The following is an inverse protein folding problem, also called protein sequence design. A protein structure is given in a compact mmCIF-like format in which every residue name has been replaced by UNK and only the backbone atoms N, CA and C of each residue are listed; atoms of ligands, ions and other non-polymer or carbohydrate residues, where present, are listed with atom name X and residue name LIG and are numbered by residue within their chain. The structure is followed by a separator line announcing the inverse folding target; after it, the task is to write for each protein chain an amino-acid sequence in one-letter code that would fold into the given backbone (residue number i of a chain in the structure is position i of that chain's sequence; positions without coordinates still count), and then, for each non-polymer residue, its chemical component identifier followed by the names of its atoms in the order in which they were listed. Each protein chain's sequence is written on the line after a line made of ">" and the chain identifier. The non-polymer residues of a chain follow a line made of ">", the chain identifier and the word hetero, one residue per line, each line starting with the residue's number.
data_IF_088647329512
#
_entry.id   IF_088647329512
#
_cell.length_a   1.000
_cell.length_b   1.000
_cell.length_c   1.000
_cell.angle_alpha   90.00
_cell.angle_beta   90.00
_cell.angle_gamma   90.00
#
_symmetry.space_group_name_H-M   'P 1'
#
loop_
_entity.id
_entity.type
_entity.pdbx_description
1 polymer ?
#
# COMPACT_ATOMS: atom_id res chain seq x y z
N UNK A 1 32.18 -99.28 103.24
CA UNK A 1 31.03 -100.88 104.00
C UNK A 1 29.90 -100.39 103.29
N UNK A 2 29.24 -101.45 102.01
CA UNK A 2 27.86 -101.32 101.96
C UNK A 2 26.96 -101.97 102.67
N UNK A 3 25.75 -101.80 102.59
CA UNK A 3 24.83 -102.10 103.68
C UNK A 3 24.66 -103.36 102.95
N UNK A 4 24.57 -105.08 103.49
CA UNK A 4 23.71 -105.95 103.02
C UNK A 4 22.29 -105.53 102.11
N UNK A 5 21.76 -105.92 101.06
CA UNK A 5 20.67 -106.03 100.61
C UNK A 5 20.81 -104.68 99.10
N UNK A 6 22.08 -104.45 98.64
CA UNK A 6 21.66 -103.22 97.80
C UNK A 6 21.49 -104.07 96.53
N UNK A 7 20.52 -103.64 95.62
CA UNK A 7 20.50 -103.84 94.19
C UNK A 7 21.17 -103.28 92.99
N UNK A 8 21.32 -103.24 92.03
CA UNK A 8 22.57 -102.51 91.11
C UNK A 8 21.34 -101.88 90.21
N UNK A 9 21.19 -100.89 89.89
CA UNK A 9 19.80 -100.14 89.92
C UNK A 9 19.98 -98.99 88.60
N UNK A 10 21.37 -99.35 87.67
CA UNK A 10 21.80 -98.38 86.75
C UNK A 10 21.62 -99.03 85.74
N UNK A 11 20.45 -98.82 84.84
CA UNK A 11 20.01 -99.94 83.07
C UNK A 11 21.37 -100.27 82.42
N UNK A 12 22.50 -98.88 82.66
CA UNK A 12 23.82 -99.40 81.96
C UNK A 12 24.86 -100.54 82.24
N UNK A 13 24.10 -101.14 83.76
CA UNK A 13 25.06 -102.19 83.95
C UNK A 13 24.86 -103.46 83.69
N UNK A 14 25.88 -104.25 83.55
CA UNK A 14 25.60 -105.59 82.56
C UNK A 14 24.50 -106.17 83.61
N UNK A 15 24.83 -106.01 84.88
CA UNK A 15 23.86 -106.63 85.96
C UNK A 15 23.20 -105.69 86.73
N UNK A 16 22.15 -105.45 86.13
CA UNK A 16 20.94 -104.32 86.53
C UNK A 16 20.19 -104.83 86.51
N UNK A 17 19.75 -104.72 87.89
CA UNK A 17 18.05 -105.76 88.53
C UNK A 17 18.60 -107.01 89.71
N UNK A 18 20.44 -107.29 89.53
CA UNK A 18 20.90 -107.86 90.52
C UNK A 18 21.52 -107.60 91.73
N UNK A 19 21.43 -108.28 92.48
CA UNK A 19 22.15 -108.08 93.90
C UNK A 19 23.86 -107.84 94.07
N UNK A 20 24.28 -106.89 93.99
CA UNK A 20 25.95 -106.34 94.10
C UNK A 20 26.42 -105.27 93.46
N UNK A 21 27.33 -104.51 93.36
CA UNK A 21 27.86 -103.27 92.94
C UNK A 21 27.41 -103.46 91.20
N UNK A 22 26.90 -102.58 90.75
CA UNK A 22 26.95 -102.50 89.01
C UNK A 22 28.09 -102.88 88.64
N UNK A 23 29.02 -103.68 87.61
CA UNK A 23 29.32 -104.08 86.96
C UNK A 23 29.09 -103.82 85.72
N UNK A 24 30.07 -102.62 84.61
CA UNK A 24 29.67 -101.96 83.37
C UNK A 24 29.91 -102.87 81.80
N UNK A 25 31.12 -103.85 82.93
CA UNK A 25 31.82 -104.51 81.53
C UNK A 25 31.69 -105.91 81.42
N UNK A 26 31.21 -106.89 80.28
CA UNK A 26 30.91 -108.12 80.85
C UNK A 26 32.44 -108.59 81.04
N UNK A 27 32.56 -110.08 81.18
CA UNK A 27 33.56 -110.87 81.34
C UNK A 27 35.16 -110.95 80.10
N UNK A 28 34.67 -110.11 79.12
CA UNK A 28 35.22 -110.61 78.01
C UNK A 28 35.91 -109.17 77.82
N UNK A 29 35.62 -108.12 78.62
CA UNK A 29 36.08 -106.97 79.27
C UNK A 29 35.20 -105.85 77.94
N UNK A 30 34.21 -106.01 77.16
CA UNK A 30 33.12 -105.56 76.41
C UNK A 30 32.30 -104.75 77.47
N UNK A 31 32.35 -103.18 77.04
CA UNK A 31 31.38 -102.28 77.64
C UNK A 31 29.67 -103.21 76.93
N UNK A 32 28.74 -102.85 78.45
CA UNK A 32 27.78 -104.00 78.10
C UNK A 32 26.51 -103.30 76.89
N UNK A 33 27.13 -102.04 76.86
CA UNK A 33 25.81 -100.89 75.99
C UNK A 33 26.84 -100.59 74.81
N UNK A 34 26.24 -100.51 73.41
CA UNK A 34 27.47 -99.94 72.36
C UNK A 34 27.19 -98.48 72.31
N UNK A 35 28.13 -98.10 72.40
CA UNK A 35 28.32 -96.61 71.58
C UNK A 35 28.54 -96.34 70.71
N UNK A 36 27.88 -95.33 69.89
CA UNK A 36 28.16 -95.06 68.58
C UNK A 36 27.22 -94.18 68.29
N UNK A 37 27.23 -93.69 67.13
CA UNK A 37 26.35 -91.98 66.92
C UNK A 37 25.14 -92.41 66.65
N UNK A 38 24.14 -91.86 67.29
CA UNK A 38 22.67 -92.24 66.82
C UNK A 38 22.47 -91.34 66.21
N UNK A 39 22.96 -90.09 65.39
CA UNK A 39 22.68 -89.31 64.91
C UNK A 39 22.45 -89.79 62.89
N UNK A 40 20.96 -90.19 62.25
CA UNK A 40 20.97 -90.25 60.84
C UNK A 40 21.45 -89.57 60.23
N UNK A 41 21.71 -88.39 60.07
CA UNK A 41 23.01 -87.28 59.44
C UNK A 41 24.40 -87.55 59.58
N UNK A 42 24.87 -88.16 60.51
CA UNK A 42 26.39 -89.09 60.16
C UNK A 42 26.82 -89.84 59.34
N UNK A 43 27.59 -89.71 58.87
CA UNK A 43 28.71 -90.78 57.87
C UNK A 43 28.68 -91.48 58.58
N UNK A 44 29.09 -92.05 60.11
CA UNK A 44 29.41 -92.85 60.62
C UNK A 44 28.31 -93.31 61.74
N UNK A 45 26.94 -92.83 61.32
CA UNK A 45 25.38 -93.30 61.83
C UNK A 45 25.64 -94.76 62.33
N UNK A 46 25.07 -95.04 63.26
CA UNK A 46 25.41 -96.38 63.78
C UNK A 46 23.81 -96.83 64.59
N UNK A 47 22.82 -97.39 63.52
CA UNK A 47 21.31 -97.84 64.14
C UNK A 47 21.00 -98.61 65.35
N UNK A 48 22.07 -99.34 65.93
CA UNK A 48 22.09 -100.51 66.73
C UNK A 48 22.82 -98.86 68.32
N UNK A 49 23.02 -97.92 67.88
CA UNK A 49 24.11 -97.24 69.49
C UNK A 49 22.99 -97.29 70.66
N UNK A 50 23.13 -97.92 71.43
CA UNK A 50 22.28 -97.52 73.09
C UNK A 50 22.75 -96.26 73.74
N UNK A 51 24.08 -95.89 73.34
CA UNK A 51 24.77 -94.99 74.31
C UNK A 51 25.56 -93.72 72.95
N UNK A 52 25.02 -92.53 73.10
CA UNK A 52 25.31 -91.29 72.42
C UNK A 52 26.92 -91.40 72.14
N UNK A 53 27.76 -91.95 70.97
CA UNK A 53 28.79 -91.95 70.68
C UNK A 53 29.26 -90.85 69.72
N UNK A 54 30.62 -90.25 69.55
CA UNK A 54 31.24 -89.24 68.72
C UNK A 54 30.98 -89.33 67.03
N UNK A 55 29.63 -88.55 66.75
CA UNK A 55 29.52 -88.47 65.03
C UNK A 55 30.26 -87.90 64.39
N UNK A 56 30.64 -88.21 63.04
CA UNK A 56 31.82 -87.55 62.26
C UNK A 56 30.13 -87.59 60.94
N UNK A 57 30.32 -86.20 60.49
CA UNK A 57 29.19 -85.45 59.42
C UNK A 57 30.38 -84.88 57.89
N UNK A 58 31.59 -85.62 58.10
CA UNK A 58 32.24 -84.91 56.76
C UNK A 58 32.98 -86.25 56.43
N UNK A 59 33.18 -87.39 56.40
CA UNK A 59 34.01 -88.80 55.67
C UNK A 59 33.16 -88.73 54.52
N UNK A 60 31.89 -89.09 54.83
CA UNK A 60 30.68 -89.00 53.55
C UNK A 60 30.59 -87.94 52.24
N UNK A 61 31.32 -86.99 52.65
CA UNK A 61 31.16 -85.66 51.88
C UNK A 61 31.98 -86.14 50.46
N UNK A 62 31.37 -85.93 49.48
CA UNK A 62 32.28 -86.00 48.07
C UNK A 62 32.44 -84.73 47.76
N UNK A 63 34.17 -84.29 47.44
CA UNK A 63 35.09 -82.90 47.27
C UNK A 63 34.83 -82.99 45.91
N UNK A 64 34.59 -82.00 45.38
CA UNK A 64 34.49 -82.03 43.67
C UNK A 64 34.45 -80.36 43.50
N UNK A 65 33.90 -80.53 42.16
CA UNK A 65 33.85 -78.91 41.95
C UNK A 65 32.37 -78.75 41.72
N UNK A 66 31.74 -77.85 43.09
CA UNK A 66 29.76 -77.59 43.11
C UNK A 66 29.13 -76.79 42.37
N UNK A 67 30.20 -76.08 41.75
CA UNK A 67 29.77 -74.55 41.07
C UNK A 67 28.82 -75.09 39.47
N UNK A 68 28.18 -75.51 39.00
CA UNK A 68 27.59 -75.54 37.82
C UNK A 68 27.75 -74.78 36.92
N UNK A 69 28.52 -73.80 36.93
CA UNK A 69 29.09 -72.72 35.89
C UNK A 69 30.38 -72.89 35.69
N UNK A 70 30.86 -74.04 36.49
CA UNK A 70 32.12 -74.48 35.86
C UNK A 70 32.08 -75.53 34.77
N UNK A 71 33.25 -75.59 34.15
CA UNK A 71 33.53 -76.67 32.66
C UNK A 71 33.79 -78.21 33.25
N UNK A 72 34.24 -78.30 34.60
CA UNK A 72 33.92 -79.50 35.07
C UNK A 72 33.54 -79.68 36.47
N UNK A 73 31.79 -79.42 36.50
CA UNK A 73 30.97 -79.79 37.25
C UNK A 73 30.79 -80.82 37.65
N UNK A 74 30.79 -81.07 39.15
CA UNK A 74 30.12 -82.61 39.06
C UNK A 74 29.46 -82.28 40.01
N UNK A 75 27.98 -83.03 39.48
CA UNK A 75 27.13 -83.15 40.18
C UNK A 75 26.97 -83.91 41.78
N UNK A 76 27.70 -84.98 41.57
CA UNK A 76 27.83 -85.49 42.97
C UNK A 76 28.69 -85.27 43.76
N UNK A 77 29.20 -83.66 43.92
CA UNK A 77 29.93 -83.51 44.62
C UNK A 77 28.86 -82.69 45.69
N UNK A 78 29.18 -82.90 46.83
CA UNK A 78 28.71 -81.81 48.38
C UNK A 78 29.76 -80.86 48.60
N UNK A 79 31.00 -81.23 48.71
CA UNK A 79 31.85 -79.97 49.27
C UNK A 79 32.58 -79.64 47.96
N UNK A 80 32.75 -78.31 47.58
CA UNK A 80 33.74 -77.32 46.85
C UNK A 80 35.04 -78.00 47.57
N UNK A 81 35.79 -78.59 46.39
CA UNK A 81 37.19 -78.90 46.58
C UNK A 81 38.35 -77.98 46.16
N UNK A 82 37.70 -76.61 45.29
CA UNK A 82 38.58 -76.00 44.75
C UNK A 82 39.03 -76.03 43.66
N UNK A 83 38.63 -77.63 43.07
CA UNK A 83 39.23 -78.08 41.51
C UNK A 83 38.12 -77.18 40.06
N UNK A 84 37.19 -76.19 40.85
CA UNK A 84 36.53 -75.50 39.66
C UNK A 84 37.34 -74.66 38.32
N UNK A 85 37.22 -75.23 37.14
CA UNK A 85 37.88 -74.80 36.32
C UNK A 85 36.87 -74.58 35.15
N UNK A 86 37.41 -72.84 34.74
CA UNK A 86 36.18 -72.23 34.18
C UNK A 86 36.54 -71.76 32.64
N UNK A 87 37.40 -72.22 32.05
CA UNK A 87 38.37 -71.89 30.60
C UNK A 87 38.17 -72.91 29.94
N UNK A 88 38.60 -74.08 30.17
CA UNK A 88 38.45 -75.61 28.93
C UNK A 88 37.71 -75.63 28.34
N UNK A 89 36.30 -75.05 28.67
CA UNK A 89 35.14 -75.37 28.02
C UNK A 89 34.67 -74.04 27.17
N UNK A 90 35.56 -72.46 27.56
CA UNK A 90 34.91 -71.53 26.44
C UNK A 90 36.13 -72.03 25.58
N UNK A 91 35.08 -71.17 24.09
CA UNK A 91 35.75 -71.06 23.25
C UNK A 91 34.70 -70.56 21.67
N UNK A 92 34.61 -70.47 20.41
CA UNK A 92 33.63 -70.27 19.39
C UNK A 92 32.66 -71.31 19.34
N UNK A 93 31.51 -71.38 19.90
CA UNK A 93 30.58 -72.17 19.21
C UNK A 93 29.41 -72.64 18.09
N UNK A 94 29.90 -71.49 17.80
CA UNK A 94 29.18 -70.85 16.19
C UNK A 94 29.80 -71.94 14.89
N UNK A 95 29.30 -72.91 14.42
CA UNK A 95 30.17 -73.87 13.56
C UNK A 95 30.18 -72.82 11.67
N UNK A 96 29.63 -72.08 11.68
CA UNK A 96 30.07 -71.10 10.54
C UNK A 96 30.88 -70.23 11.15
N UNK A 97 31.75 -69.98 12.21
CA UNK A 97 32.89 -69.11 12.17
C UNK A 97 34.14 -69.87 12.10
N UNK A 98 34.93 -69.00 11.50
CA UNK A 98 36.01 -69.44 10.96
C UNK A 98 37.40 -70.16 12.36
N UNK A 99 37.24 -70.00 13.68
CA UNK A 99 37.64 -70.58 14.96
C UNK A 99 36.66 -71.20 15.21
N UNK A 100 35.83 -71.70 15.15
CA UNK A 100 34.57 -72.81 15.57
C UNK A 100 35.49 -73.71 16.08
N UNK A 101 34.82 -74.21 17.77
CA UNK A 101 35.52 -74.94 18.61
C UNK A 101 34.31 -76.04 18.95
N UNK A 102 34.72 -77.47 18.37
CA UNK A 102 33.62 -78.19 18.27
C UNK A 102 33.62 -78.83 19.76
N UNK A 103 34.69 -78.63 20.57
CA UNK A 103 34.78 -79.02 22.13
C UNK A 103 34.41 -77.68 23.11
N UNK A 104 34.29 -76.57 23.17
CA UNK A 104 33.58 -75.34 23.47
C UNK A 104 32.18 -75.84 23.60
N UNK A 105 31.66 -75.56 24.95
CA UNK A 105 30.18 -75.55 25.17
C UNK A 105 29.89 -74.25 25.55
N UNK A 106 30.71 -73.42 25.96
CA UNK A 106 30.06 -71.86 26.38
C UNK A 106 31.16 -71.52 25.26
N UNK A 107 30.40 -69.94 24.66
CA UNK A 107 30.98 -69.15 23.64
C UNK A 107 31.67 -68.31 24.67
N UNK A 108 32.58 -67.66 24.46
CA UNK A 108 33.50 -66.58 24.82
C UNK A 108 33.94 -65.48 24.08
N UNK A 109 33.02 -65.53 23.60
CA UNK A 109 32.81 -64.47 21.92
C UNK A 109 34.53 -63.83 21.33
N UNK A 110 35.16 -65.11 21.25
CA UNK A 110 36.07 -65.63 20.45
C UNK A 110 36.06 -65.36 18.52
N UNK A 111 34.72 -65.96 18.70
CA UNK A 111 34.30 -66.50 17.22
C UNK A 111 34.70 -65.43 16.08
N UNK A 112 35.78 -65.66 14.90
CA UNK A 112 35.70 -65.01 14.07
C UNK A 112 35.26 -65.40 12.83
N UNK A 113 35.01 -64.00 11.82
CA UNK A 113 34.16 -64.48 10.73
C UNK A 113 34.74 -63.96 9.50
N UNK A 114 34.60 -64.38 8.32
CA UNK A 114 35.36 -63.64 7.17
C UNK A 114 34.13 -62.90 6.92
N UNK A 115 34.69 -61.42 6.71
CA UNK A 115 33.79 -60.24 6.09
C UNK A 115 34.50 -59.58 5.08
N UNK A 116 33.92 -59.86 4.19
CA UNK A 116 34.05 -59.16 2.72
C UNK A 116 33.80 -57.57 2.98
N UNK A 117 34.53 -56.96 2.00
CA UNK A 117 34.35 -55.63 1.62
C UNK A 117 35.64 -54.80 1.45
N UNK A 118 35.42 -53.73 1.07
CA UNK A 118 36.49 -52.72 0.44
C UNK A 118 37.11 -52.06 1.94
N UNK A 119 38.28 -52.36 2.07
CA UNK A 119 39.31 -52.42 3.36
C UNK A 119 39.89 -50.58 3.13
N UNK A 120 39.97 -50.08 1.80
CA UNK A 120 40.71 -48.73 1.85
C UNK A 120 39.67 -48.04 2.52
N UNK A 121 40.32 -47.38 3.49
CA UNK A 121 39.62 -46.02 4.23
C UNK A 121 39.18 -44.85 3.36
N UNK A 122 40.27 -44.67 2.16
CA UNK A 122 39.64 -43.56 1.13
C UNK A 122 38.57 -43.87 0.38
N UNK A 123 38.00 -45.22 0.52
CA UNK A 123 36.99 -45.54 -0.78
C UNK A 123 35.39 -45.64 -0.40
N UNK A 124 34.90 -44.84 -1.55
CA UNK A 124 33.74 -44.48 -1.15
C UNK A 124 32.99 -45.62 -0.62
N UNK A 125 33.23 -46.96 -0.31
CA UNK A 125 32.48 -47.83 -0.38
C UNK A 125 33.31 -48.52 0.78
N UNK A 126 33.81 -47.62 1.39
CA UNK A 126 34.90 -48.58 2.90
C UNK A 126 33.88 -49.73 3.93
N UNK A 127 34.41 -50.38 4.00
CA UNK A 127 33.19 -51.18 5.08
C UNK A 127 34.18 -51.08 6.53
N UNK A 128 34.08 -50.59 7.71
CA UNK A 128 34.73 -50.70 9.11
C UNK A 128 35.28 -52.15 9.36
N UNK A 129 34.33 -53.27 8.84
CA UNK A 129 33.90 -54.61 9.53
C UNK A 129 34.72 -55.28 8.65
N UNK A 130 34.87 -55.06 7.58
CA UNK A 130 35.46 -55.88 6.61
C UNK A 130 37.34 -56.40 6.82
N UNK A 131 37.21 -57.28 6.72
CA UNK A 131 38.55 -58.04 7.01
C UNK A 131 39.41 -58.52 6.14
N UNK A 132 38.78 -59.00 4.92
CA UNK A 132 39.01 -60.07 3.61
C UNK A 132 38.37 -58.52 2.10
N UNK A 133 39.49 -58.10 1.33
CA UNK A 133 39.13 -57.31 0.23
C UNK A 133 38.49 -58.16 -0.58
N UNK A 134 37.13 -57.87 -0.88
CA UNK A 134 36.67 -58.37 -2.29
C UNK A 134 36.64 -57.70 -3.85
N UNK A 135 37.84 -56.77 -3.76
CA UNK A 135 37.86 -55.71 -4.96
C UNK A 135 36.71 -54.72 -4.86
N UNK A 136 35.53 -54.72 -4.46
CA UNK A 136 34.64 -53.55 -4.48
C UNK A 136 35.21 -52.63 -4.25
N UNK A 137 36.11 -51.82 -3.99
CA UNK A 137 36.50 -51.00 -4.06
C UNK A 137 36.23 -49.80 -4.49
N UNK A 138 35.48 -49.04 -4.44
CA UNK A 138 34.74 -47.57 -5.24
C UNK A 138 35.40 -46.71 -4.79
N UNK A 139 36.39 -45.86 -5.84
CA UNK A 139 37.28 -44.49 -5.53
C UNK A 139 36.65 -43.10 -6.40
N UNK A 140 35.36 -43.36 -6.81
CA UNK A 140 35.01 -42.35 -7.76
C UNK A 140 33.05 -41.91 -6.93
N UNK A 141 32.76 -42.39 -6.85
CA UNK A 141 31.17 -42.21 -6.64
C UNK A 141 31.05 -41.33 -4.95
N UNK A 142 31.65 -41.12 -4.47
CA UNK A 142 31.26 -40.12 -3.50
C UNK A 142 32.52 -38.77 -3.98
N UNK A 143 32.73 -38.55 -4.78
CA UNK A 143 33.55 -37.63 -5.50
C UNK A 143 32.19 -36.35 -6.10
N UNK A 144 32.01 -34.87 -5.78
CA UNK A 144 31.30 -34.05 -6.67
C UNK A 144 31.25 -33.12 -5.94
N UNK A 145 29.87 -32.80 -5.91
CA UNK A 145 29.48 -31.40 -5.33
C UNK A 145 28.83 -31.38 -3.76
N UNK A 146 29.38 -30.96 -3.04
CA UNK A 146 29.00 -31.10 -1.24
C UNK A 146 28.60 -29.32 -0.93
N UNK A 147 28.81 -28.72 -1.99
CA UNK A 147 28.49 -27.60 -1.12
C UNK A 147 26.63 -27.44 -1.27
N UNK A 148 25.87 -27.16 -0.24
CA UNK A 148 24.71 -27.01 -0.41
C UNK A 148 23.50 -26.16 -1.42
N UNK A 149 24.58 -25.06 -1.46
CA UNK A 149 24.26 -23.50 -2.28
C UNK A 149 24.33 -24.13 -4.05
N UNK A 150 25.07 -24.83 -4.39
CA UNK A 150 25.30 -25.60 -5.64
C UNK A 150 24.26 -26.28 -6.49
N UNK A 151 23.62 -26.12 -7.82
CA UNK A 151 22.82 -26.64 -8.46
C UNK A 151 23.19 -28.07 -8.64
N UNK A 152 24.37 -28.85 -8.87
CA UNK A 152 24.40 -29.96 -8.54
C UNK A 152 25.20 -30.57 -7.48
N UNK A 153 24.54 -29.95 -6.13
CA UNK A 153 24.91 -30.35 -4.47
C UNK A 153 23.99 -32.13 -4.48
N UNK A 154 24.74 -32.86 -3.71
CA UNK A 154 24.61 -34.02 -3.52
C UNK A 154 25.11 -34.18 -1.76
N UNK A 155 24.18 -34.69 -1.19
CA UNK A 155 24.28 -34.80 0.23
C UNK A 155 25.57 -35.90 0.41
N UNK A 156 25.19 -37.14 -0.80
CA UNK A 156 26.05 -38.07 -0.52
C UNK A 156 27.84 -37.89 -1.08
N UNK A 157 27.99 -36.91 -1.34
CA UNK A 157 29.27 -36.75 -1.33
C UNK A 157 30.13 -36.66 -0.15
N UNK A 158 31.12 -37.10 -0.11
CA UNK A 158 32.51 -37.27 0.90
C UNK A 158 33.32 -36.21 0.57
N UNK A 159 33.51 -36.41 -0.73
CA UNK A 159 35.05 -35.77 -1.39
C UNK A 159 34.37 -34.77 -2.70
N UNK A 160 34.84 -33.44 -1.58
CA UNK A 160 34.57 -32.37 -3.25
C UNK A 160 35.47 -31.93 -4.03
N UNK A 161 35.11 -32.36 -5.38
CA UNK A 161 36.13 -32.47 -6.49
C UNK A 161 36.68 -31.20 -7.02
N UNK A 162 35.82 -29.93 -6.72
CA UNK A 162 35.43 -28.63 -7.21
C UNK A 162 34.67 -28.64 -8.44
N UNK A 163 33.39 -29.58 -8.83
CA UNK A 163 32.23 -29.53 -10.08
C UNK A 163 30.86 -29.19 -9.77
N UNK A 164 31.22 -28.42 -8.66
CA UNK A 164 29.85 -27.70 -7.97
C UNK A 164 29.48 -26.17 -8.86
N UNK A 165 28.69 -26.77 -9.43
CA UNK A 165 28.10 -25.67 -10.63
C UNK A 165 26.94 -24.83 -9.72
N UNK A 166 26.72 -23.53 -10.20
CA UNK A 166 26.29 -22.53 -9.06
C UNK A 166 25.80 -21.65 -10.10
N UNK A 167 24.29 -21.46 -9.78
CA UNK A 167 23.30 -20.39 -10.91
C UNK A 167 23.89 -18.90 -10.89
N UNK A 168 23.98 -18.39 -12.33
CA UNK A 168 24.34 -16.80 -12.48
C UNK A 168 23.81 -16.38 -11.16
N UNK A 169 24.26 -14.49 -11.30
CA UNK A 169 23.71 -13.31 -10.24
C UNK A 169 22.33 -13.63 -10.76
N UNK A 170 21.46 -13.55 -9.41
CA UNK A 170 20.01 -13.63 -10.32
C UNK A 170 18.78 -14.26 -10.57
N UNK A 171 19.64 -15.62 -11.38
CA UNK A 171 19.03 -16.96 -11.57
C UNK A 171 19.06 -17.94 -10.21
N UNK A 172 18.29 -19.02 -10.86
CA UNK A 172 17.66 -20.43 -9.92
C UNK A 172 18.61 -21.33 -10.95
N UNK A 173 18.45 -22.54 -10.37
CA UNK A 173 19.32 -23.38 -10.80
C UNK A 173 18.65 -23.84 -12.04
N UNK A 174 17.88 -23.88 -12.34
CA UNK A 174 17.12 -23.81 -13.67
C UNK A 174 17.30 -22.61 -14.77
N UNK A 175 17.79 -21.80 -14.40
CA UNK A 175 18.35 -20.87 -15.21
C UNK A 175 17.00 -20.00 -15.28
N UNK A 176 16.13 -19.77 -14.11
CA UNK A 176 15.05 -19.34 -14.39
C UNK A 176 15.17 -17.90 -13.79
N UNK A 177 14.76 -16.58 -14.03
CA UNK A 177 15.41 -15.16 -13.01
C UNK A 177 14.29 -15.44 -11.66
N UNK A 178 14.86 -14.88 -10.84
CA UNK A 178 14.10 -14.56 -9.65
C UNK A 178 13.31 -13.77 -9.21
N UNK A 179 13.64 -12.34 -10.15
CA UNK A 179 12.90 -11.38 -10.20
C UNK A 179 12.71 -10.97 -11.37
N UNK A 180 11.60 -10.79 -11.90
CA UNK A 180 11.19 -10.48 -13.35
C UNK A 180 10.19 -10.26 -13.55
N UNK A 181 9.60 -8.59 -13.11
CA UNK A 181 8.63 -8.10 -12.70
C UNK A 181 7.35 -7.90 -13.62
N UNK A 182 7.90 -7.74 -15.22
CA UNK A 182 7.00 -8.07 -16.49
C UNK A 182 6.67 -9.19 -16.97
N UNK A 183 7.39 -10.89 -16.28
CA UNK A 183 7.63 -11.65 -16.83
C UNK A 183 7.63 -12.08 -18.52
N UNK A 184 8.45 -10.91 -18.74
CA UNK A 184 9.18 -11.06 -20.33
C UNK A 184 10.35 -12.35 -20.44
N UNK A 185 10.83 -12.83 -19.17
CA UNK A 185 12.25 -13.15 -19.24
C UNK A 185 13.54 -12.82 -18.91
N UNK A 186 13.36 -11.57 -18.95
CA UNK A 186 14.75 -10.89 -18.92
C UNK A 186 14.72 -10.64 -17.47
N UNK A 187 16.07 -10.82 -16.94
CA UNK A 187 15.77 -10.46 -15.26
C UNK A 187 15.91 -8.77 -15.08
N UNK A 188 15.07 -8.16 -14.38
CA UNK A 188 15.25 -6.67 -13.31
C UNK A 188 16.43 -6.43 -13.61
N UNK A 189 17.41 -7.08 -13.04
CA UNK A 189 18.94 -6.69 -13.09
C UNK A 189 19.57 -6.41 -14.73
N UNK A 190 19.13 -6.92 -15.38
CA UNK A 190 19.54 -7.23 -16.86
C UNK A 190 18.76 -6.33 -17.68
N UNK A 191 17.77 -5.59 -16.99
CA UNK A 191 16.99 -5.00 -18.27
C UNK A 191 17.69 -3.44 -18.32
N UNK A 192 17.43 -3.36 -19.69
CA UNK A 192 17.63 -2.23 -20.48
C UNK A 192 15.96 -1.20 -20.85
N UNK A 193 16.46 -0.13 -19.79
CA UNK A 193 15.63 0.66 -19.90
C UNK A 193 15.75 1.53 -21.07
N UNK A 194 14.58 1.20 -21.97
CA UNK A 194 14.16 1.86 -22.65
C UNK A 194 12.73 2.30 -23.79
N UNK A 195 12.72 2.72 -24.82
CA UNK A 195 11.19 2.84 -25.83
C UNK A 195 11.04 1.40 -26.44
N UNK A 196 10.64 0.47 -25.88
CA UNK A 196 10.59 -0.92 -26.46
C UNK A 196 9.61 -0.69 -27.94
N UNK A 197 8.73 0.15 -28.38
CA UNK A 197 8.23 0.49 -29.82
C UNK A 197 8.94 0.62 -30.75
N UNK A 198 8.85 -0.21 -31.73
CA UNK A 198 9.51 0.05 -33.27
C UNK A 198 9.32 1.21 -34.27
N UNK A 199 7.53 1.57 -33.56
CA UNK A 199 7.46 2.66 -34.14
C UNK A 199 7.73 4.16 -33.32
N UNK A 200 8.38 4.02 -32.43
CA UNK A 200 8.53 5.22 -31.52
C UNK A 200 9.62 5.68 -32.36
N UNK A 201 9.86 7.10 -32.38
CA UNK A 201 11.24 8.06 -32.88
C UNK A 201 12.57 7.64 -31.90
N UNK A 202 12.44 7.26 -30.79
CA UNK A 202 13.28 6.67 -29.97
C UNK A 202 13.39 5.46 -29.64
N UNK A 203 12.98 4.69 -30.16
CA UNK A 203 13.33 3.53 -30.40
C UNK A 203 14.10 2.73 -30.24
N UNK A 204 14.41 1.93 -29.25
CA UNK A 204 16.00 1.01 -28.67
C UNK A 204 15.56 -0.17 -29.02
N UNK A 205 16.10 -1.40 -29.99
CA UNK A 205 16.49 -2.37 -29.87
C UNK A 205 16.95 -3.29 -28.75
N UNK A 206 17.73 -2.48 -28.32
CA UNK A 206 18.25 -3.48 -26.99
C UNK A 206 17.45 -2.71 -25.99
N UNK A 207 16.10 -2.31 -25.62
CA UNK A 207 15.60 -1.89 -24.43
C UNK A 207 14.72 -3.05 -24.30
N UNK A 208 14.58 -3.77 -23.26
CA UNK A 208 13.43 -4.97 -22.50
C UNK A 208 12.61 -4.57 -21.95
N UNK A 209 12.56 -2.86 -21.38
CA UNK A 209 12.28 -2.71 -20.00
C UNK A 209 11.32 -1.30 -20.94
N UNK A 210 10.10 -1.16 -21.30
CA UNK A 210 9.52 0.18 -21.26
C UNK A 210 9.85 0.97 -20.46
N UNK A 211 10.62 2.60 -20.33
CA UNK A 211 10.70 3.31 -19.69
C UNK A 211 9.29 4.24 -19.57
N UNK A 212 8.28 4.14 -20.41
CA UNK A 212 7.07 4.83 -20.53
C UNK A 212 8.13 6.19 -21.41
N UNK A 213 8.85 6.57 -21.83
CA UNK A 213 9.64 7.68 -22.68
C UNK A 213 9.44 7.42 -24.22
N UNK A 214 9.00 6.82 -24.68
CA UNK A 214 8.39 6.68 -26.16
C UNK A 214 8.00 8.11 -27.14
N UNK A 215 8.95 8.30 -27.49
CA UNK A 215 8.01 10.01 -28.46
C UNK A 215 8.07 9.12 -29.47
N UNK A 216 6.38 9.40 -29.95
CA UNK A 216 5.52 10.02 -31.05
C UNK A 216 5.83 10.84 -32.60
N UNK A 217 5.87 10.26 -33.44
CA UNK A 217 5.85 11.35 -34.82
C UNK A 217 4.55 11.90 -34.12
N UNK A 218 4.52 13.41 -33.99
CA UNK A 218 2.98 14.05 -33.91
C UNK A 218 2.74 13.80 -35.09
N UNK A 219 1.30 13.99 -35.22
CA UNK A 219 0.29 13.88 -36.46
C UNK A 219 -0.09 14.81 -36.41
N UNK A 220 -0.10 15.62 -37.67
CA UNK A 220 -1.22 16.54 -37.88
C UNK A 220 -1.28 17.47 -39.13
N UNK A 221 -1.65 18.33 -39.61
CA UNK A 221 -1.69 19.13 -40.77
C UNK A 221 -0.28 19.58 -40.73
N UNK A 222 0.49 18.96 -41.90
CA UNK A 222 2.00 19.63 -42.33
C UNK A 222 1.64 20.61 -43.32
N UNK A 223 0.50 20.69 -43.89
CA UNK A 223 0.59 21.78 -45.22
C UNK A 223 0.69 23.03 -44.69
N UNK A 224 1.62 24.15 -44.76
CA UNK A 224 1.31 25.66 -44.20
C UNK A 224 0.30 26.26 -45.02
N UNK A 225 -0.44 26.09 -46.15
CA UNK A 225 -1.62 26.82 -46.60
C UNK A 225 -2.95 26.28 -46.17
N UNK A 226 -2.98 25.22 -44.98
CA UNK A 226 -4.17 24.91 -44.19
C UNK A 226 -4.42 25.92 -43.31
N UNK A 227 -5.93 26.03 -42.77
CA UNK A 227 -6.11 26.84 -41.71
C UNK A 227 -5.68 26.06 -40.37
N UNK A 228 -5.24 24.94 -40.17
CA UNK A 228 -5.42 23.94 -38.56
C UNK A 228 -3.96 23.68 -39.26
N UNK A 229 -2.64 24.46 -39.94
CA UNK A 229 -1.41 24.01 -39.50
C UNK A 229 -0.85 23.95 -38.70
N UNK A 230 -0.05 22.50 -38.14
CA UNK A 230 0.21 22.29 -36.74
C UNK A 230 1.86 22.39 -37.18
N UNK A 231 2.33 23.44 -36.87
CA UNK A 231 4.07 23.26 -37.09
C UNK A 231 5.28 22.50 -36.35
N UNK A 232 4.36 22.24 -35.40
CA UNK A 232 4.73 20.86 -34.90
C UNK A 232 4.62 19.42 -34.92
N UNK A 233 3.29 19.53 -36.44
CA UNK A 233 3.46 18.24 -37.01
C UNK A 233 4.34 17.68 -37.76
N UNK A 234 5.03 16.27 -37.50
CA UNK A 234 6.04 15.99 -38.48
C UNK A 234 5.35 14.64 -39.62
N UNK A 235 4.52 14.38 -39.71
CA UNK A 235 3.89 14.00 -40.31
C UNK A 235 2.40 14.13 -40.96
N UNK A 236 2.24 14.23 -41.97
CA UNK A 236 0.38 14.51 -42.24
C UNK A 236 -0.50 13.40 -41.87
N UNK A 237 -1.83 13.35 -41.47
CA UNK A 237 -2.55 13.00 -40.79
C UNK A 237 -3.48 12.56 -41.42
N UNK A 238 -3.75 13.66 -42.84
CA UNK A 238 -4.84 14.46 -43.71
C UNK A 238 -5.87 14.79 -43.04
N UNK A 239 -5.75 15.59 -41.84
CA UNK A 239 -6.69 16.53 -41.22
C UNK A 239 -6.60 17.85 -41.68
N UNK A 240 -5.84 18.13 -42.56
CA UNK A 240 -5.76 19.79 -43.52
C UNK A 240 -7.24 19.97 -43.89
N UNK A 241 -7.40 21.09 -43.10
CA UNK A 241 -8.65 21.90 -43.43
C UNK A 241 -8.20 23.61 -44.26
N UNK A 242 -8.96 23.92 -45.07
CA UNK A 242 -9.10 25.07 -45.93
C UNK A 242 -10.03 26.30 -46.37
N UNK A 243 -11.30 25.83 -45.20
CA UNK A 243 -12.30 26.81 -45.40
C UNK A 243 -12.33 27.57 -44.27
N UNK A 244 -12.18 26.95 -42.99
CA UNK A 244 -12.41 27.62 -41.92
C UNK A 244 -12.07 29.59 -41.76
N UNK A 245 -10.81 29.21 -41.96
CA UNK A 245 -10.25 30.42 -42.18
C UNK A 245 -10.34 31.38 -43.62
N UNK A 246 -10.74 30.84 -44.48
CA UNK A 246 -11.37 31.49 -45.68
C UNK A 246 -12.53 32.22 -45.66
N UNK A 247 -11.77 33.48 -46.26
CA UNK A 247 -12.77 35.16 -46.31
C UNK A 247 -12.17 35.61 -46.98
N UNK A 248 -13.18 37.24 -47.25
CA UNK A 248 -12.53 38.47 -47.66
C UNK A 248 -11.27 38.81 -46.95
N UNK A 249 -10.24 38.51 -46.99
CA UNK A 249 -8.41 39.42 -46.37
C UNK A 249 -8.67 40.64 -46.74
N UNK A 250 -9.53 41.25 -47.54
CA UNK A 250 -9.08 42.63 -48.32
C UNK A 250 -9.50 43.94 -47.53
N UNK A 251 -8.93 44.50 -46.67
CA UNK A 251 -9.17 45.51 -46.11
C UNK A 251 -10.65 46.49 -45.92
N UNK A 252 -10.34 46.88 -47.74
CA UNK A 252 -11.17 47.61 -48.31
C UNK A 252 -12.13 47.10 -48.75
N UNK A 253 -12.55 46.05 -48.41
CA UNK A 253 -13.82 45.23 -49.21
C UNK A 253 -14.77 45.43 -47.92
N UNK A 254 -16.12 45.74 -48.39
CA UNK A 254 -17.81 45.39 -47.61
C UNK A 254 -18.00 44.41 -46.28
N UNK A 255 -17.10 43.05 -47.00
CA UNK A 255 -17.45 41.95 -46.51
C UNK A 255 -15.81 41.36 -46.04
N UNK A 256 -15.24 42.46 -45.42
CA UNK A 256 -13.38 42.03 -45.09
C UNK A 256 -14.13 41.13 -43.66
N UNK A 257 -13.57 39.98 -43.57
CA UNK A 257 -12.74 39.50 -42.44
C UNK A 257 -11.67 39.21 -41.61
N UNK A 258 -12.08 40.39 -40.69
CA UNK A 258 -10.69 40.07 -39.96
C UNK A 258 -9.99 38.89 -39.64
N UNK A 259 -10.79 37.59 -39.45
CA UNK A 259 -10.46 36.27 -39.02
C UNK A 259 -10.00 35.51 -39.97
N UNK A 260 -10.25 35.55 -41.17
CA UNK A 260 -9.50 35.35 -42.91
C UNK A 260 -8.01 35.67 -42.86
N UNK A 261 -7.68 34.02 -43.26
CA UNK A 261 -6.26 34.21 -43.46
C UNK A 261 -6.12 33.84 -44.75
N UNK A 262 -6.78 32.99 -46.23
CA UNK A 262 -7.12 32.81 -47.01
C UNK A 262 -7.74 33.34 -47.52
N UNK A 263 -7.72 33.89 -48.58
CA UNK A 263 -9.05 34.49 -49.91
C UNK A 263 -9.87 33.43 -49.94
N UNK A 264 -10.93 33.70 -50.25
CA UNK A 264 -11.43 32.71 -50.40
C UNK A 264 -12.46 33.50 -52.16
N UNK A 265 -12.09 35.08 -52.42
CA UNK A 265 -12.39 35.59 -53.46
C UNK A 265 -13.44 36.29 -53.92
N UNK A 266 -14.42 36.34 -52.71
CA UNK A 266 -15.49 36.69 -52.57
C UNK A 266 -15.74 38.10 -52.15
N UNK A 267 -14.25 39.20 -52.02
CA UNK A 267 -14.72 40.36 -51.68
C UNK A 267 -15.81 41.11 -52.30
N UNK A 268 -16.46 42.05 -51.78
CA UNK A 268 -17.14 43.05 -52.24
C UNK A 268 -16.25 44.29 -52.09
N UNK A 269 -16.46 45.76 -52.69
CA UNK A 269 -15.92 46.23 -52.70
C UNK A 269 -16.87 47.59 -52.69
N UNK A 270 -16.97 48.62 -51.72
CA UNK A 270 -17.68 50.05 -51.98
C UNK A 270 -17.85 50.29 -53.15
N UNK A 271 -18.66 51.27 -53.52
CA UNK A 271 -19.24 51.81 -54.60
C UNK A 271 -18.31 53.29 -54.82
N UNK A 272 -18.44 54.33 -55.97
CA UNK A 272 -17.70 55.44 -56.04
C UNK A 272 -17.95 56.59 -55.04
N UNK A 273 -18.92 55.87 -53.58
CA UNK A 273 -19.00 57.02 -52.80
C UNK A 273 -18.65 56.28 -51.62
N UNK A 274 -18.16 55.48 -51.37
CA UNK A 274 -17.80 54.47 -50.07
C UNK A 274 -18.52 53.85 -49.59
N UNK A 275 -19.79 53.69 -49.87
CA UNK A 275 -21.22 52.69 -49.35
C UNK A 275 -20.96 51.53 -49.23
N UNK A 276 -20.97 51.12 -48.25
CA UNK A 276 -21.39 49.40 -48.34
C UNK A 276 -23.12 49.07 -48.03
N UNK A 277 -24.08 49.12 -49.18
CA UNK A 277 -25.44 49.02 -48.67
C UNK A 277 -25.96 50.72 -48.89
N UNK A 278 -27.73 50.74 -48.27
CA UNK A 278 -28.43 51.69 -48.57
C UNK A 278 -28.20 52.25 -47.29
N UNK A 279 -28.27 53.58 -47.18
CA UNK A 279 -28.21 54.74 -46.35
C UNK A 279 -29.60 54.47 -45.86
N UNK A 280 -29.92 54.40 -44.23
CA UNK A 280 -31.55 54.80 -43.35
C UNK A 280 -31.10 55.80 -42.43
N UNK A 281 -31.50 56.97 -42.38
CA UNK A 281 -31.63 57.75 -41.44
C UNK A 281 -32.82 58.19 -40.05
N UNK A 282 -32.34 58.05 -38.80
CA UNK A 282 -33.18 58.37 -38.28
C UNK A 282 -32.95 58.18 -36.54
N UNK A 283 -33.13 58.46 -35.61
CA UNK A 283 -32.55 57.68 -34.02
C UNK A 283 -31.92 56.92 -33.75
N UNK A 284 -30.85 56.71 -33.62
CA UNK A 284 -29.84 55.49 -33.49
C UNK A 284 -29.50 55.38 -32.15
N UNK A 285 -30.21 56.05 -30.65
CA UNK A 285 -30.32 55.71 -29.53
C UNK A 285 -30.99 54.98 -29.22
N UNK A 286 -31.19 53.99 -28.52
CA UNK A 286 -31.62 52.68 -28.02
C UNK A 286 -32.79 53.42 -26.80
N UNK A 287 -32.36 54.25 -26.48
CA UNK A 287 -32.94 54.71 -24.99
C UNK A 287 -33.51 56.04 -25.33
N UNK A 288 -33.33 56.60 -26.38
CA UNK A 288 -34.21 57.39 -27.15
C UNK A 288 -35.76 56.61 -27.12
N UNK A 289 -37.14 58.03 -26.88
CA UNK A 289 -38.65 57.05 -27.30
C UNK A 289 -38.55 56.99 -28.39
N UNK A 290 -38.01 58.01 -29.23
CA UNK A 290 -38.21 57.85 -30.71
C UNK A 290 -36.92 56.95 -31.75
N UNK A 291 -36.14 56.02 -31.02
CA UNK A 291 -35.49 55.54 -31.91
C UNK A 291 -35.80 54.29 -32.81
N UNK A 292 -34.99 54.68 -33.81
CA UNK A 292 -35.29 53.47 -34.75
C UNK A 292 -33.88 52.74 -35.58
N UNK A 293 -35.31 51.41 -34.79
CA UNK A 293 -34.00 50.35 -35.13
C UNK A 293 -33.57 49.78 -36.69
N UNK A 294 -33.97 50.42 -37.84
CA UNK A 294 -33.73 50.28 -38.89
C UNK A 294 -32.43 52.08 -39.81
N UNK A 295 -32.69 52.90 -38.61
CA UNK A 295 -31.38 53.80 -38.72
C UNK A 295 -30.38 53.57 -38.34
N UNK A 296 -29.21 53.87 -39.42
CA UNK A 296 -27.82 53.74 -40.23
C UNK A 296 -26.68 54.82 -39.36
N UNK A 297 -27.55 56.20 -39.26
CA UNK A 297 -27.13 57.39 -39.53
C UNK A 297 -28.05 58.30 -38.13
N UNK A 298 -27.98 59.04 -37.38
CA UNK A 298 -28.58 59.56 -36.34
C UNK A 298 -28.77 60.97 -36.73
N UNK A 299 -29.96 61.88 -37.22
CA UNK A 299 -30.66 62.95 -37.99
C UNK A 299 -30.40 64.06 -36.63
N UNK A 300 -30.35 63.36 -35.55
CA UNK A 300 -30.26 64.52 -34.54
C UNK A 300 -31.60 64.78 -33.91
N UNK A 301 -32.46 64.05 -34.39
CA UNK A 301 -34.28 63.75 -33.97
C UNK A 301 -34.54 63.54 -32.73
N UNK A 302 -33.50 62.70 -31.67
CA UNK A 302 -33.81 61.71 -30.62
C UNK A 302 -34.19 62.76 -29.26
N UNK A 303 -34.69 62.12 -28.96
CA UNK A 303 -36.08 62.36 -27.63
C UNK A 303 -35.90 62.04 -26.32
N UNK A 304 -35.51 62.30 -25.75
CA UNK A 304 -35.26 61.95 -23.89
C UNK A 304 -36.00 62.51 -23.04
N UNK A 305 -36.44 61.73 -22.33
CA UNK A 305 -37.36 62.13 -20.97
C UNK A 305 -37.03 62.32 -19.95
N UNK A 306 -36.89 63.08 -18.90
CA UNK A 306 -36.46 63.14 -17.67
C UNK A 306 -36.54 64.51 -16.87
N UNK A 307 -36.53 64.69 -15.49
CA UNK A 307 -36.81 65.73 -14.76
C UNK A 307 -35.64 66.31 -15.28
N UNK A 308 -35.66 67.64 -15.79
CA UNK A 308 -34.74 68.47 -16.61
C UNK A 308 -34.54 69.79 -15.00
N UNK A 309 -34.43 69.43 -13.96
CA UNK A 309 -33.85 70.80 -12.61
C UNK A 309 -33.66 70.47 -11.83
N UNK A 310 -32.55 70.59 -11.83
CA UNK A 310 -31.34 70.16 -11.06
C UNK A 310 -31.66 70.63 -9.07
N UNK A 311 -32.69 71.05 -8.66
CA UNK A 311 -33.50 71.32 -7.63
C UNK A 311 -33.98 69.85 -7.12
N UNK A 312 -34.37 68.73 -7.92
CA UNK A 312 -34.85 67.55 -7.35
C UNK A 312 -34.30 66.36 -7.36
N UNK A 313 -34.39 65.55 -6.59
CA UNK A 313 -33.25 64.54 -6.77
C UNK A 313 -33.15 63.35 -7.73
N UNK A 314 -34.49 63.21 -8.52
CA UNK A 314 -34.01 62.51 -9.76
C UNK A 314 -34.00 63.27 -10.97
N UNK A 315 -33.11 64.46 -10.71
CA UNK A 315 -32.59 65.27 -11.77
C UNK A 315 -31.84 64.16 -12.63
N UNK A 316 -32.02 64.29 -14.05
CA UNK A 316 -31.34 63.82 -15.11
C UNK A 316 -30.89 64.83 -15.92
N UNK A 317 -29.58 65.10 -16.12
CA UNK A 317 -28.62 66.58 -16.96
C UNK A 317 -28.86 66.38 -18.20
N UNK A 318 -29.32 64.96 -19.21
CA UNK A 318 -29.54 64.47 -20.19
C UNK A 318 -30.93 64.70 -20.81
N UNK A 319 -31.75 64.54 -19.98
CA UNK A 319 -33.32 64.68 -20.75
C UNK A 319 -33.29 66.21 -21.29
N UNK A 320 -34.18 66.19 -22.76
CA UNK A 320 -34.46 67.28 -23.46
C UNK A 320 -35.95 67.31 -23.39
N UNK A 321 -36.86 66.49 -22.39
CA UNK A 321 -38.03 66.99 -22.14
C UNK A 321 -38.13 66.51 -20.84
N UNK A 322 -39.03 67.43 -20.32
CA UNK A 322 -39.65 66.84 -19.03
C UNK A 322 -40.43 65.78 -18.86
N UNK A 323 -40.78 65.00 -18.38
CA UNK A 323 -41.59 63.64 -18.08
C UNK A 323 -42.67 64.54 -16.99
N UNK A 324 -42.49 65.49 -15.87
CA UNK A 324 -43.41 66.05 -15.28
C UNK A 324 -43.28 65.26 -14.02
N UNK A 325 -42.14 64.33 -13.55
CA UNK A 325 -42.27 63.33 -12.51
C UNK A 325 -40.97 63.79 -11.62
N UNK A 326 -40.55 64.97 -11.77
CA UNK A 326 -39.80 65.79 -10.81
C UNK A 326 -39.94 65.65 -9.21
N UNK A 327 -39.36 64.67 -8.51
CA UNK A 327 -39.43 64.59 -7.27
C UNK A 327 -38.32 64.04 -6.14
N UNK A 328 -38.22 65.03 -4.74
CA UNK A 328 -37.14 65.10 -3.84
C UNK A 328 -37.60 63.46 -3.23
N UNK A 329 -38.60 62.51 -3.58
CA UNK A 329 -38.85 61.74 -2.57
C UNK A 329 -37.48 60.31 -3.00
N UNK A 330 -36.56 60.06 -2.63
CA UNK A 330 -36.16 58.50 -2.29
C UNK A 330 -36.59 57.49 -2.90
N UNK A 331 -36.38 56.51 -3.19
CA UNK A 331 -37.61 55.21 -4.07
C UNK A 331 -37.18 54.43 -2.97
N UNK A 332 -36.43 54.55 -1.82
CA UNK A 332 -35.69 53.73 -1.42
C UNK A 332 -36.63 53.06 0.85
N UNK A 333 -38.02 53.84 0.52
CA UNK A 333 -38.60 53.32 1.50
C UNK A 333 -40.11 52.73 1.76
N UNK A 334 -40.18 52.75 0.33
CA UNK A 334 -41.32 51.46 -0.05
C UNK A 334 -40.53 50.02 -0.49
N UNK A 335 -40.75 49.40 0.70
CA UNK A 335 -40.07 47.96 0.44
C UNK A 335 -40.95 46.67 0.25
N UNK A 336 -41.93 47.12 -0.25
CA UNK A 336 -42.83 46.12 -0.67
C UNK A 336 -43.02 46.98 -2.38
N UNK A 337 -42.38 48.03 -2.70
CA UNK A 337 -42.65 48.57 -4.67
C UNK A 337 -44.25 48.89 -4.56
N UNK A 338 -45.15 49.26 -3.94
CA UNK A 338 -46.39 49.42 -3.71
C UNK A 338 -46.65 50.94 -4.43
N UNK A 339 -45.85 51.67 -4.21
CA UNK A 339 -45.68 52.94 -4.54
C UNK A 339 -45.91 54.02 -3.36
N UNK A 340 -46.36 53.43 -2.26
CA UNK A 340 -46.56 54.18 -1.00
C UNK A 340 -45.87 53.59 0.46
N UNK A 341 -45.28 54.40 0.85
CA UNK A 341 -44.92 54.50 2.43
C UNK A 341 -45.47 54.39 3.53
N UNK A 342 -46.01 53.22 3.96
CA UNK A 342 -46.81 53.03 5.20
C UNK A 342 -46.63 51.95 5.61
N UNK A 343 -47.52 51.51 6.84
CA UNK A 343 -47.39 50.75 7.99
C UNK A 343 -46.99 49.24 7.96
N UNK A 344 -47.58 48.76 6.45
CA UNK A 344 -46.90 47.55 5.60
C UNK A 344 -45.53 47.52 5.08
N UNK A 345 -45.07 48.63 5.01
CA UNK A 345 -43.39 48.65 4.65
C UNK A 345 -42.49 48.55 6.01
N UNK A 346 -43.10 49.17 7.35
CA UNK A 346 -42.66 48.76 8.48
C UNK A 346 -42.53 47.73 8.62
N UNK A 347 -43.67 46.92 8.13
CA UNK A 347 -43.61 45.04 9.01
C UNK A 347 -43.32 44.35 7.91
N UNK A 348 -42.54 44.94 6.58
CA UNK A 348 -41.83 44.27 5.96
C UNK A 348 -40.02 44.30 6.26
N UNK A 349 -39.47 45.96 6.98
CA UNK A 349 -38.76 46.40 7.53
C UNK A 349 -38.44 45.55 8.79
N UNK A 350 -39.56 44.94 9.80
CA UNK A 350 -39.14 44.22 11.03
C UNK A 350 -39.04 42.94 10.95
N UNK A 351 -39.48 42.03 9.41
CA UNK A 351 -39.27 41.01 9.38
C UNK A 351 -38.24 40.56 8.53
N UNK A 352 -37.21 41.30 7.60
CA UNK A 352 -36.02 41.33 7.57
C UNK A 352 -35.18 41.63 8.96
N UNK A 353 -35.04 42.87 10.01
CA UNK A 353 -34.20 42.62 10.74
C UNK A 353 -33.91 41.56 12.13
N UNK A 354 -35.39 40.62 11.65
CA UNK A 354 -35.51 39.44 12.69
C UNK A 354 -34.28 38.63 11.90
N UNK A 355 -33.61 38.94 11.22
CA UNK A 355 -32.36 37.51 10.43
C UNK A 355 -30.55 37.90 10.84
N UNK A 356 -30.12 37.10 10.96
CA UNK A 356 -28.91 37.51 10.67
C UNK A 356 -28.16 37.25 9.44
N UNK A 357 -27.81 38.21 8.37
CA UNK A 357 -26.96 37.82 7.34
C UNK A 357 -25.52 38.27 7.34
N UNK A 358 -24.76 37.46 6.46
CA UNK A 358 -23.62 37.49 6.07
C UNK A 358 -22.57 38.44 6.01
N UNK A 359 -21.54 38.29 6.72
CA UNK A 359 -20.23 39.35 6.34
C UNK A 359 -19.93 39.52 4.92
N UNK A 360 -19.84 40.61 4.16
CA UNK A 360 -19.12 40.71 3.42
C UNK A 360 -18.07 41.92 3.08
N UNK A 361 -17.40 41.61 3.18
CA UNK A 361 -15.47 41.92 2.75
C UNK A 361 -15.53 42.03 1.25
N UNK A 362 -15.47 43.10 0.32
CA UNK A 362 -14.85 43.45 -0.89
C UNK A 362 -13.53 43.31 -1.12
N UNK A 363 -12.67 42.23 -1.47
CA UNK A 363 -11.39 42.16 -1.91
C UNK A 363 -10.90 41.55 -3.38
N UNK A 364 -11.80 41.60 -4.98
CA UNK A 364 -11.71 41.42 -5.86
C UNK A 364 -11.79 41.61 -6.88
N UNK A 365 -11.77 42.88 -7.11
CA UNK A 365 -11.31 43.93 -8.46
C UNK A 365 -10.35 44.63 -7.78
N UNK A 366 -9.50 44.38 -8.83
CA UNK A 366 -7.81 44.94 -9.15
C UNK A 366 -7.57 44.09 -10.15
N UNK A 367 -7.83 44.19 -11.46
CA UNK A 367 -6.69 44.11 -12.88
C UNK A 367 -7.56 43.74 -13.58
N UNK A 368 -8.34 44.66 -14.41
CA UNK A 368 -8.63 44.62 -15.77
C UNK A 368 -8.51 46.27 -16.52
N UNK A 369 -7.70 46.56 -16.49
CA UNK A 369 -7.14 47.69 -17.75
C UNK A 369 -6.05 47.40 -17.70
N UNK A 370 -5.49 46.84 -19.21
CA UNK A 370 -4.17 46.44 -20.24
C UNK A 370 -4.24 46.76 -21.62
N UNK A 371 -4.40 47.67 -21.81
CA UNK A 371 -4.30 48.21 -23.77
C UNK A 371 -3.99 49.41 -23.51
N UNK A 372 -2.65 49.72 -24.03
CA UNK A 372 -2.17 51.08 -24.80
C UNK A 372 -2.34 51.69 -26.29
N UNK A 373 -2.64 52.81 -26.29
CA UNK A 373 -3.25 53.51 -27.52
C UNK A 373 -2.36 53.43 -28.78
N UNK A 374 -2.70 53.60 -30.35
CA UNK A 374 -1.93 53.97 -31.21
C UNK A 374 -2.33 55.55 -31.82
N UNK A 375 -1.38 56.03 -32.44
CA UNK A 375 -1.27 57.22 -32.17
C UNK A 375 -1.97 58.02 -33.62
N UNK A 376 -2.43 58.68 -33.30
CA UNK A 376 -3.59 59.58 -34.16
C UNK A 376 -3.07 60.68 -35.35
N UNK A 377 -2.25 60.22 -36.44
CA UNK A 377 -1.79 61.01 -37.62
C UNK A 377 -2.41 60.61 -38.90
N UNK A 378 -3.59 60.02 -38.96
CA UNK A 378 -3.89 58.97 -40.34
C UNK A 378 -5.33 59.46 -40.95
N UNK A 379 -6.13 60.58 -40.97
CA UNK A 379 -7.17 60.47 -40.94
C UNK A 379 -7.14 62.47 -41.03
N UNK A 380 -7.36 62.91 -42.15
CA UNK A 380 -8.56 63.76 -42.66
C UNK A 380 -9.30 63.29 -43.53
N UNK A 381 -10.72 63.69 -43.41
CA UNK A 381 -11.30 63.97 -44.59
C UNK A 381 -12.49 64.64 -43.65
N UNK A 382 -12.88 66.10 -44.68
CA UNK A 382 -13.46 67.28 -43.95
C UNK A 382 -15.17 67.04 -43.76
N UNK A 383 -15.77 65.83 -43.55
CA UNK A 383 -16.70 66.67 -42.22
C UNK A 383 -16.79 66.14 -41.14
N UNK A 384 -16.98 67.16 -40.50
CA UNK A 384 -16.51 67.29 -38.56
C UNK A 384 -17.70 66.49 -38.07
N UNK A 385 -17.30 65.07 -38.02
CA UNK A 385 -18.00 64.05 -37.07
C UNK A 385 -17.92 64.08 -35.87
N UNK A 386 -18.74 64.47 -35.00
CA UNK A 386 -18.58 64.56 -33.35
C UNK A 386 -19.82 64.56 -32.75
N UNK A 387 -19.95 64.64 -31.17
CA UNK A 387 -21.26 64.57 -30.91
C UNK A 387 -21.60 65.98 -30.79
N UNK A 388 -23.19 66.33 -31.41
CA UNK A 388 -23.68 67.66 -31.93
C UNK A 388 -24.28 68.07 -30.45
N UNK A 389 -24.86 66.83 -29.54
CA UNK A 389 -25.49 67.42 -28.43
C UNK A 389 -24.87 68.42 -27.11
N UNK A 390 -25.06 69.46 -26.74
CA UNK A 390 -24.22 70.30 -25.88
C UNK A 390 -24.22 69.96 -25.02
N UNK A 391 -25.16 69.00 -24.23
CA UNK A 391 -24.94 68.60 -22.69
C UNK A 391 -23.97 67.28 -23.13
N UNK A 392 -23.38 67.06 -23.45
CA UNK A 392 -22.17 65.22 -23.73
C UNK A 392 -21.48 65.98 -23.29
N UNK A 393 -20.65 65.01 -22.42
CA UNK A 393 -19.03 65.58 -22.15
C UNK A 393 -18.03 65.28 -23.42
N UNK A 394 -18.78 65.03 -24.02
CA UNK A 394 -17.48 65.06 -25.48
C UNK A 394 -18.31 66.01 -26.86
N UNK A 395 -18.82 66.75 -26.50
CA UNK A 395 -19.79 68.04 -27.49
C UNK A 395 -18.93 68.84 -28.20
N UNK A 396 -19.08 68.70 -29.37
CA UNK A 396 -18.04 68.91 -30.31
C UNK A 396 -18.84 70.21 -31.10
N UNK A 397 -18.55 71.81 -30.79
CA UNK A 397 -19.48 72.96 -31.53
C UNK A 397 -19.06 73.04 -32.97
N UNK A 398 -17.88 72.11 -33.34
CA UNK A 398 -17.74 72.41 -34.93
C UNK A 398 -18.08 71.43 -35.82
N UNK A 399 -18.59 69.83 -34.95
CA UNK A 399 -19.30 68.82 -35.42
C UNK A 399 -20.63 69.34 -36.27
N UNK A 400 -20.70 69.03 -36.95
CA UNK A 400 -22.16 69.32 -38.97
C UNK A 400 -22.69 67.61 -38.81
N UNK A 401 -22.53 66.82 -38.33
CA UNK A 401 -22.71 65.52 -37.85
C UNK A 401 -22.80 64.82 -37.12
N UNK A 402 -23.78 64.11 -36.02
CA UNK A 402 -23.61 63.19 -34.89
C UNK A 402 -22.91 62.30 -35.50
N UNK A 403 -21.72 61.88 -33.97
CA UNK A 403 -20.98 60.47 -34.26
C UNK A 403 -21.55 58.87 -33.74
N UNK A 404 -22.83 59.25 -32.94
CA UNK A 404 -23.76 58.30 -32.92
C UNK A 404 -22.61 57.59 -31.43
N UNK A 405 -21.86 58.53 -30.80
CA UNK A 405 -20.84 58.32 -30.10
C UNK A 405 -20.85 59.35 -28.72
N UNK A 406 -21.67 59.80 -28.65
CA UNK A 406 -22.43 60.96 -27.27
C UNK A 406 -21.80 60.72 -26.02
N UNK A 407 -20.76 61.16 -25.21
CA UNK A 407 -20.59 60.38 -24.16
C UNK A 407 -21.35 61.49 -23.14
N UNK A 408 -22.32 60.53 -22.65
CA UNK A 408 -23.04 61.14 -21.19
C UNK A 408 -22.39 60.60 -19.83
N UNK A 409 -22.22 61.31 -19.12
CA UNK A 409 -20.90 60.90 -17.89
C UNK A 409 -22.40 61.31 -16.64
N UNK A 410 -22.95 60.04 -15.63
CA UNK A 410 -23.22 59.84 -14.32
C UNK A 410 -23.30 58.25 -13.78
N UNK A 411 -24.23 58.58 -13.15
CA UNK A 411 -24.20 57.41 -12.36
C UNK A 411 -25.19 56.35 -13.19
N UNK A 412 -24.22 54.86 -13.66
CA UNK A 412 -24.18 54.11 -14.44
C UNK A 412 -24.86 53.07 -13.76
N UNK A 413 -25.02 52.87 -12.63
CA UNK A 413 -25.39 51.95 -11.75
C UNK A 413 -27.13 52.54 -11.36
N UNK A 414 -27.88 50.99 -12.04
CA UNK A 414 -29.15 51.19 -11.19
C UNK A 414 -29.83 51.08 -9.77
N UNK A 415 -28.70 50.74 -9.07
CA UNK A 415 -28.69 50.61 -7.46
C UNK A 415 -28.86 51.78 -6.52
N UNK A 416 -27.96 52.74 -7.42
CA UNK A 416 -27.40 54.46 -7.05
C UNK A 416 -28.73 55.19 -6.86
N UNK A 417 -29.03 55.87 -5.62
CA UNK A 417 -30.14 56.81 -5.50
C UNK A 417 -30.12 58.25 -6.69
N UNK A 418 -28.68 58.47 -7.31
CA UNK A 418 -28.71 59.28 -8.19
C UNK A 418 -28.26 58.70 -9.43
N UNK A 419 -28.57 57.29 -9.83
CA UNK A 419 -28.53 56.56 -10.91
C UNK A 419 -29.68 57.33 -12.45
N UNK A 420 -28.25 57.90 -13.44
CA UNK A 420 -28.74 58.39 -14.39
C UNK A 420 -29.54 57.27 -15.74
N UNK A 421 -30.04 57.09 -16.40
CA UNK A 421 -30.38 56.38 -17.12
C UNK A 421 -29.70 56.67 -18.52
N UNK A 422 -29.35 57.90 -18.73
CA UNK A 422 -29.38 58.37 -19.94
C UNK A 422 -27.38 58.38 -20.09
N UNK A 423 -27.00 58.04 -18.60
CA UNK A 423 -25.65 57.81 -18.42
C UNK A 423 -24.76 56.83 -19.27
N UNK A 424 -24.06 56.45 -19.99
CA UNK A 424 -23.09 55.54 -20.55
C UNK A 424 -21.70 55.63 -20.57
N UNK A 425 -21.18 56.41 -19.62
CA UNK A 425 -19.62 56.75 -18.86
C UNK A 425 -19.95 56.79 -17.37
N UNK A 426 -19.47 55.99 -16.20
CA UNK A 426 -19.48 56.26 -14.94
C UNK A 426 -19.16 57.23 -14.83
N UNK A 427 -19.10 58.09 -14.04
CA UNK A 427 -18.30 59.37 -13.39
C UNK A 427 -18.23 58.76 -11.56
N UNK A 428 -18.36 57.86 -11.13
CA UNK A 428 -18.12 57.76 -10.29
C UNK A 428 -18.88 58.89 -8.81
N UNK A 429 -20.19 59.55 -9.94
CA UNK A 429 -21.48 60.20 -8.70
C UNK A 429 -22.17 59.66 -8.06
N UNK A 430 -22.14 58.24 -7.67
CA UNK A 430 -23.38 57.31 -7.70
C UNK A 430 -22.79 57.43 -6.06
N UNK A 431 -24.29 57.42 -5.82
CA UNK A 431 -24.14 57.68 -4.29
C UNK A 431 -24.87 56.69 -3.68
N UNK A 432 -24.65 55.72 -2.57
CA UNK A 432 -25.45 54.67 -2.25
C UNK A 432 -25.70 54.86 -0.70
N UNK A 433 -26.80 55.01 -0.41
CA UNK A 433 -27.37 55.35 1.08
C UNK A 433 -27.66 53.43 1.17
N UNK A 434 -26.90 53.04 2.58
CA UNK A 434 -26.54 51.75 3.62
C UNK A 434 -28.26 51.99 3.80
N UNK A 435 -28.89 51.40 3.16
CA UNK A 435 -30.53 51.26 3.81
C UNK A 435 -30.52 50.25 4.54
N UNK A 436 -31.25 49.91 6.38
CA UNK A 436 -32.03 51.06 6.51
C UNK A 436 -30.87 52.21 7.72
N UNK A 437 -29.62 52.52 7.49
CA UNK A 437 -29.03 53.19 8.53
C UNK A 437 -29.23 54.46 7.94
N UNK A 438 -30.38 55.64 9.00
CA UNK A 438 -31.26 56.73 8.65
C UNK A 438 -30.56 57.87 9.12
N UNK A 439 -29.65 57.44 10.64
CA UNK A 439 -28.53 58.48 10.82
C UNK A 439 -27.26 58.59 10.10
N UNK A 440 -27.06 57.56 9.32
CA UNK A 440 -25.35 57.59 8.21
C UNK A 440 -24.72 57.07 9.33
N UNK A 441 -24.36 56.34 10.27
CA UNK A 441 -23.30 56.44 11.56
C UNK A 441 -22.79 55.00 11.14
N UNK A 442 -23.59 54.14 10.07
CA UNK A 442 -22.50 53.07 9.55
C UNK A 442 -23.25 51.69 9.77
N UNK A 443 -24.08 51.96 11.05
CA UNK A 443 -24.71 50.76 11.46
C UNK A 443 -26.18 51.29 11.71
N UNK A 444 -26.74 49.90 11.27
CA UNK A 444 -28.19 49.76 11.73
C UNK A 444 -28.44 49.06 12.99
N UNK A 445 -29.30 50.37 13.66
CA UNK A 445 -29.54 50.12 15.05
C UNK A 445 -30.93 50.84 15.18
N UNK A 446 -31.32 50.73 16.69
CA UNK A 446 -32.07 50.92 17.28
C UNK A 446 -32.64 52.31 17.32
N UNK A 447 -31.74 53.29 16.78
CA UNK A 447 -31.47 54.90 17.00
C UNK A 447 -32.12 54.73 15.61
N UNK A 448 -31.69 54.54 14.51
CA UNK A 448 -32.16 54.14 13.06
C UNK A 448 -33.79 54.17 12.98
N UNK A 449 -34.00 52.86 13.58
CA UNK A 449 -35.73 52.76 13.98
C UNK A 449 -36.24 54.04 14.68
N UNK A 450 -36.07 54.37 15.36
CA UNK A 450 -36.47 55.88 15.81
C UNK A 450 -36.64 57.09 15.09
N UNK A 451 -35.24 56.76 14.14
CA UNK A 451 -35.16 58.19 13.20
C UNK A 451 -36.20 58.20 12.25
N UNK A 452 -36.65 56.77 11.66
CA UNK A 452 -37.39 56.47 10.72
C UNK A 452 -39.00 57.03 11.09
N UNK A 453 -39.24 56.36 12.71
CA UNK A 453 -40.34 56.25 12.95
C UNK A 453 -40.41 57.92 13.99
N UNK A 454 -39.60 58.95 13.79
CA UNK A 454 -39.60 60.39 13.83
C UNK A 454 -39.78 61.00 12.41
N UNK A 455 -39.14 60.82 11.70
CA UNK A 455 -39.60 61.14 9.93
C UNK A 455 -40.68 60.90 9.25
N UNK A 456 -41.10 59.85 9.83
CA UNK A 456 -42.29 59.15 8.57
C UNK A 456 -43.55 58.35 10.01
N UNK A 457 -43.21 58.75 10.99
CA UNK A 457 -44.66 57.84 12.04
C UNK A 457 -45.66 58.88 12.25
N UNK A 458 -45.01 60.06 11.71
CA UNK A 458 -46.72 61.21 11.03
C UNK A 458 -47.41 61.51 10.66
N UNK A 459 -48.36 61.32 9.81
CA UNK A 459 -48.88 61.74 9.18
C UNK A 459 -48.90 63.41 8.64
N UNK A 460 -47.99 63.00 7.33
CA UNK A 460 -48.33 64.40 6.87
C UNK A 460 -49.01 64.85 5.77
N UNK A 461 -50.27 66.00 5.75
CA UNK A 461 -51.11 66.07 4.60
C UNK A 461 -50.34 66.92 3.15
#
# INVERSE_FOLDING_TARGET
>A
MPQPGAICSNPLACNFGEEGLCEYFDANGDLCVIIGCMDEGACNYDPNAEVAGSCDYTSCLVSGCTNSNACNFDDTADVNDGSCEYTSCLGCTDDTANNFDPSATFDDNSCTYDVYGCMILTACNYSPDANISDDSCDFTSCFGCATPSACNYDAGVIYPNGSCVFADAGYDCAGNCLMDSDADGVCDGDEVVGCTDATALNYNPAATDDSGSCQYPSVGCTDQTACNFDFMALSDDGSCEFTSCSGCIAPSACNYDPNATLSNGACEFPDAEGNCGEVVEGCVYSTATNYDVAATHDDGSCTFFGCMSSEYSNYNAYANNDDDNCSNTPMSADFNDDGLVQLEDLLEFLISYGSSGPDWSIDWVNEACGATAVPLSQLIDVTVTGCTYPTASNYDSSATEDSGNCVFTGCTDSEALNFNPLANLEDSSCTYQVCPDFNGDGSVQAQDLLDFLIAWGTVYE
#
